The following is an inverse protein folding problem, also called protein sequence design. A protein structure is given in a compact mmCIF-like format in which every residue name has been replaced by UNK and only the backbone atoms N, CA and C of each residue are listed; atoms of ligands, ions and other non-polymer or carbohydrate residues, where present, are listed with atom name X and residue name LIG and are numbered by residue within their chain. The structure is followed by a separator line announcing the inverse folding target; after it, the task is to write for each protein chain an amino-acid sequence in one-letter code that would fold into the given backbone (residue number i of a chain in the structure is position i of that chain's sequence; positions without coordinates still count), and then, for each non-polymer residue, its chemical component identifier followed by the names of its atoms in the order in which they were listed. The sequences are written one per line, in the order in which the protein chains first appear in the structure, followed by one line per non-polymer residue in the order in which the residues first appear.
data_IF_787615474380
#
_entry.id   IF_787615474380
#
_cell.length_a   1.000
_cell.length_b   1.000
_cell.length_c   1.000
_cell.angle_alpha   90.00
_cell.angle_beta   90.00
_cell.angle_gamma   90.00
#
_symmetry.space_group_name_H-M   'P 1'
#
loop_
_entity.id
_entity.type
_entity.pdbx_description
1 polymer ?
#
# COMPACT_ATOMS: atom_id res chain seq x y z
N UNK A 1 24.56 29.66 23.02
CA UNK A 1 25.50 27.97 24.01
C UNK A 1 24.97 28.18 25.16
N UNK A 2 24.04 27.46 26.14
CA UNK A 2 24.30 27.68 27.86
C UNK A 2 23.30 28.18 28.51
N UNK A 3 22.44 28.79 28.37
CA UNK A 3 21.02 29.43 29.44
C UNK A 3 19.77 29.12 28.81
N UNK A 4 19.40 28.31 28.14
CA UNK A 4 17.71 28.44 27.75
C UNK A 4 17.66 27.17 27.49
N UNK A 5 17.84 25.83 28.79
CA UNK A 5 17.73 24.66 28.76
C UNK A 5 17.14 24.42 29.93
N UNK A 6 17.08 24.61 30.72
CA UNK A 6 16.42 24.57 32.19
C UNK A 6 15.45 24.87 32.60
N UNK A 7 14.62 24.12 33.16
CA UNK A 7 13.14 23.88 33.89
C UNK A 7 11.95 23.56 33.29
N UNK A 8 11.61 22.79 32.66
CA UNK A 8 10.55 22.30 32.30
C UNK A 8 10.23 20.83 32.58
N UNK A 9 9.66 20.61 33.76
CA UNK A 9 10.07 18.99 33.98
C UNK A 9 8.47 18.53 33.60
N UNK A 10 8.88 17.67 31.98
CA UNK A 10 7.73 17.31 31.72
C UNK A 10 7.23 15.84 32.14
N UNK A 11 7.70 15.36 33.31
CA UNK A 11 7.79 13.94 33.89
C UNK A 11 5.65 13.91 34.13
N UNK A 12 5.26 15.11 34.55
CA UNK A 12 3.92 15.09 35.30
C UNK A 12 3.04 15.48 33.47
N UNK A 13 3.02 16.01 32.75
CA UNK A 13 2.46 16.37 31.60
C UNK A 13 2.37 14.91 30.91
N UNK A 14 3.73 13.76 30.69
CA UNK A 14 3.59 13.01 30.29
C UNK A 14 2.96 12.22 30.99
N UNK A 15 2.70 11.44 32.20
CA UNK A 15 1.58 11.31 32.65
C UNK A 15 0.71 11.16 32.52
N UNK A 16 0.10 12.52 32.81
CA UNK A 16 -1.22 12.81 32.32
C UNK A 16 -1.99 12.52 30.89
N UNK A 17 -0.70 12.80 29.98
CA UNK A 17 -1.10 12.82 28.44
C UNK A 17 -1.17 10.90 28.41
N UNK A 18 -0.36 10.69 28.74
CA UNK A 18 -0.42 8.60 28.56
C UNK A 18 -1.75 8.22 29.47
N UNK A 19 -2.71 9.04 30.66
CA UNK A 19 -3.65 8.48 31.05
C UNK A 19 -4.80 8.90 30.75
N UNK A 20 -4.77 10.02 30.23
CA UNK A 20 -5.85 10.74 29.54
C UNK A 20 -6.36 10.01 27.85
N UNK A 21 -4.85 9.57 27.59
CA UNK A 21 -4.94 9.33 26.30
C UNK A 21 -5.43 7.75 26.40
N UNK A 22 -4.99 6.63 27.32
CA UNK A 22 -5.67 5.36 27.40
C UNK A 22 -7.10 5.57 27.44
N UNK A 23 -7.50 6.49 28.31
CA UNK A 23 -8.98 6.47 28.25
C UNK A 23 -9.53 6.64 27.02
N UNK A 24 -8.91 7.77 26.25
CA UNK A 24 -9.74 8.17 24.79
C UNK A 24 -9.49 7.23 24.06
N UNK A 25 -8.55 6.32 24.11
CA UNK A 25 -8.92 4.83 22.84
C UNK A 25 -9.67 4.50 23.41
N UNK A 26 -9.86 3.90 24.55
CA UNK A 26 -11.18 3.04 25.29
C UNK A 26 -12.80 4.09 24.79
N UNK A 27 -12.70 4.95 24.24
CA UNK A 27 -13.84 5.66 24.25
C UNK A 27 -14.12 6.06 22.63
N UNK A 28 -13.57 5.70 21.53
CA UNK A 28 -13.58 5.38 20.23
C UNK A 28 -14.37 4.16 20.44
N UNK A 29 -15.58 4.57 19.34
CA UNK A 29 -16.45 3.20 19.31
C UNK A 29 -15.87 2.34 18.64
N UNK A 30 -15.65 0.95 18.75
CA UNK A 30 -15.02 0.50 17.56
C UNK A 30 -14.12 -0.39 18.36
N UNK A 31 -13.97 -0.08 19.42
CA UNK A 31 -12.48 -1.17 20.13
C UNK A 31 -12.64 -2.38 21.15
N UNK A 32 -14.51 -2.49 21.18
CA UNK A 32 -15.15 -3.28 22.14
C UNK A 32 -14.90 -4.94 21.42
N UNK A 33 -14.26 -5.73 22.28
CA UNK A 33 -14.03 -6.86 21.53
C UNK A 33 -15.10 -7.84 21.97
N UNK A 34 -15.87 -7.46 23.06
CA UNK A 34 -17.30 -8.12 23.18
C UNK A 34 -18.62 -8.04 22.66
N UNK A 35 -18.58 -8.78 21.51
CA UNK A 35 -19.74 -9.59 20.58
C UNK A 35 -19.67 -10.49 19.30
N UNK A 36 -19.03 -11.10 19.72
CA UNK A 36 -19.09 -12.52 18.78
C UNK A 36 -19.94 -13.67 18.78
N UNK A 37 -21.49 -13.56 18.18
CA UNK A 37 -21.98 -14.49 17.78
C UNK A 37 -22.79 -14.35 16.52
N UNK A 38 -21.99 -13.95 15.06
CA UNK A 38 -21.94 -14.49 13.72
C UNK A 38 -20.77 -14.96 13.38
N UNK A 39 -20.55 -16.00 12.18
CA UNK A 39 -19.68 -16.17 11.97
C UNK A 39 -18.89 -15.18 11.13
N UNK A 40 -17.51 -15.01 11.66
CA UNK A 40 -16.87 -14.00 10.71
C UNK A 40 -16.80 -13.75 9.63
N UNK A 41 -17.10 -12.52 9.04
CA UNK A 41 -16.88 -12.41 7.37
C UNK A 41 -15.69 -12.97 6.79
N UNK A 42 -14.52 -13.12 7.65
CA UNK A 42 -13.37 -13.33 7.53
C UNK A 42 -13.25 -14.87 7.39
N UNK A 43 -13.99 -15.34 7.71
CA UNK A 43 -13.83 -16.99 8.16
C UNK A 43 -14.69 -17.41 7.04
N UNK A 44 -15.69 -16.78 6.28
CA UNK A 44 -16.56 -17.24 5.15
C UNK A 44 -15.76 -17.18 4.20
N UNK A 45 -14.89 -16.01 4.16
CA UNK A 45 -13.81 -15.40 3.27
C UNK A 45 -12.28 -16.63 3.03
N UNK A 46 -12.03 -17.05 4.20
CA UNK A 46 -11.04 -18.04 4.05
C UNK A 46 -12.07 -19.66 4.48
N UNK A 47 -13.08 -19.88 4.11
CA UNK A 47 -13.92 -21.27 3.77
C UNK A 47 -13.76 -21.21 2.39
N UNK A 48 -14.23 -20.14 1.71
CA UNK A 48 -14.16 -19.76 0.74
C UNK A 48 -13.21 -19.85 -0.33
N UNK A 49 -11.79 -19.19 -0.03
CA UNK A 49 -10.42 -19.46 -0.33
C UNK A 49 -10.43 -20.34 -0.10
N UNK A 50 -10.18 -21.45 0.95
CA UNK A 50 -9.50 -23.10 1.38
C UNK A 50 -10.55 -23.99 0.37
N UNK A 51 -11.74 -23.35 0.09
CA UNK A 51 -12.60 -24.66 -0.72
C UNK A 51 -12.33 -24.66 -2.41
N UNK A 52 -12.29 -22.96 -2.68
CA UNK A 52 -11.82 -22.90 -3.67
C UNK A 52 -10.49 -22.88 -4.21
N UNK A 53 -9.61 -22.81 -3.23
CA UNK A 53 -8.16 -23.57 -3.59
C UNK A 53 -8.01 -24.83 -3.48
N UNK A 54 -8.57 -25.34 -2.75
CA UNK A 54 -9.27 -27.06 -3.05
C UNK A 54 -9.83 -27.27 -4.01
N UNK A 55 -10.78 -26.93 -4.57
CA UNK A 55 -11.06 -26.76 -6.13
C UNK A 55 -10.48 -26.54 -6.97
N UNK A 56 -9.32 -25.85 -6.90
CA UNK A 56 -8.14 -25.81 -7.92
C UNK A 56 -7.66 -26.95 -7.68
N UNK A 57 -6.88 -27.64 -6.81
CA UNK A 57 -6.25 -28.31 -6.86
C UNK A 57 -6.79 -29.81 -7.40
N UNK A 58 -8.37 -29.66 -7.58
CA UNK A 58 -8.40 -31.31 -8.43
C UNK A 58 -8.46 -31.13 -10.11
N UNK A 59 -7.77 -30.52 -10.58
CA UNK A 59 -7.53 -30.76 -11.90
C UNK A 59 -5.93 -31.43 -11.78
N UNK A 60 -5.71 -32.29 -12.37
CA UNK A 60 -5.12 -32.98 -12.93
C UNK A 60 -3.88 -31.66 -13.50
N UNK A 61 -2.03 -32.48 -13.24
CA UNK A 61 -1.34 -31.09 -13.35
C UNK A 61 -1.28 -31.69 -14.62
N UNK A 62 -1.06 -30.15 -15.33
CA UNK A 62 -0.54 -29.78 -16.93
C UNK A 62 1.24 -30.27 -16.92
N UNK A 63 1.29 -31.14 -17.47
CA UNK A 63 2.78 -31.57 -17.49
C UNK A 63 3.68 -30.55 -17.42
N UNK A 64 4.15 -30.72 -16.41
CA UNK A 64 5.86 -29.70 -15.65
C UNK A 64 6.63 -30.09 -16.96
N UNK A 65 7.11 -28.72 -16.89
CA UNK A 65 8.51 -28.35 -17.68
C UNK A 65 9.11 -29.04 -16.27
N UNK A 66 10.73 -30.13 -16.23
CA UNK A 66 11.29 -30.29 -15.56
C UNK A 66 12.54 -29.42 -15.00
N UNK A 67 12.36 -28.00 -15.12
CA UNK A 67 13.30 -26.96 -15.06
C UNK A 67 13.20 -26.53 -13.51
N UNK A 68 13.29 -27.26 -12.27
CA UNK A 68 13.69 -26.95 -11.01
C UNK A 68 14.33 -25.17 -11.08
N UNK A 69 13.31 -23.91 -11.23
CA UNK A 69 13.29 -22.42 -10.81
C UNK A 69 13.64 -22.54 -9.43
N UNK A 70 15.22 -22.10 -9.25
CA UNK A 70 15.40 -21.81 -8.16
C UNK A 70 14.34 -20.72 -7.40
N UNK A 71 14.35 -21.02 -5.75
CA UNK A 71 13.37 -20.57 -5.13
C UNK A 71 13.71 -18.89 -4.91
N UNK A 72 12.72 -18.05 -4.84
CA UNK A 72 13.17 -16.51 -4.23
C UNK A 72 13.24 -16.87 -3.03
N UNK A 73 14.42 -16.04 -2.26
CA UNK A 73 14.36 -16.44 -0.49
C UNK A 73 13.89 -15.43 -0.48
N UNK A 74 12.96 -15.71 1.21
CA UNK A 74 12.62 -14.70 2.63
C UNK A 74 13.22 -13.58 2.41
N UNK A 75 12.53 -12.76 2.97
CA UNK A 75 13.43 -11.25 3.38
C UNK A 75 12.97 -10.82 4.81
N UNK A 76 14.11 -10.21 5.62
CA UNK A 76 13.84 -9.44 6.85
C UNK A 76 14.21 -8.10 6.69
N UNK A 77 13.21 -7.48 7.10
CA UNK A 77 13.22 -6.03 7.33
C UNK A 77 12.93 -5.88 8.85
N UNK A 78 13.89 -6.08 9.54
CA UNK A 78 14.13 -5.56 11.32
C UNK A 78 13.72 -7.10 11.48
N UNK A 79 12.61 -6.86 12.22
CA UNK A 79 12.07 -7.48 13.15
C UNK A 79 11.35 -8.33 12.36
N UNK A 80 10.33 -7.88 11.03
CA UNK A 80 9.45 -8.36 10.30
C UNK A 80 10.47 -9.14 8.84
N UNK A 81 9.73 -11.03 9.34
CA UNK A 81 10.35 -11.42 8.46
C UNK A 81 9.21 -11.89 7.17
N UNK A 82 9.57 -11.51 5.98
CA UNK A 82 8.70 -11.06 4.47
C UNK A 82 9.07 -12.63 4.05
N UNK A 83 7.87 -14.09 4.46
CA UNK A 83 8.17 -15.49 3.45
C UNK A 83 8.32 -15.10 2.25
N UNK A 84 7.06 -14.36 1.37
CA UNK A 84 7.56 -14.53 0.13
C UNK A 84 7.27 -13.07 0.14
N UNK A 85 8.56 -12.52 -0.94
CA UNK A 85 9.10 -11.17 -0.60
C UNK A 85 8.24 -10.32 -1.56
N UNK A 86 6.99 -10.34 -1.53
CA UNK A 86 6.11 -9.86 -2.70
C UNK A 86 5.44 -8.65 -1.41
N UNK A 87 4.96 -7.56 -2.08
CA UNK A 87 4.70 -6.40 -1.49
C UNK A 87 3.23 -6.05 -1.76
N UNK A 88 1.95 -5.79 -1.63
CA UNK A 88 1.21 -5.09 -1.59
C UNK A 88 1.14 -3.20 -1.61
N UNK A 89 1.60 -2.42 -3.04
CA UNK A 89 1.88 -1.46 -2.52
C UNK A 89 0.86 -0.71 -2.46
N UNK A 90 0.99 0.47 -1.56
CA UNK A 90 -0.03 1.30 -1.48
C UNK A 90 -0.51 1.92 -2.24
N UNK A 91 -1.97 2.54 -2.11
CA UNK A 91 -3.09 2.59 -3.38
C UNK A 91 -3.98 3.45 -2.73
N UNK A 92 -4.20 4.90 -2.91
CA UNK A 92 -4.93 5.90 -2.24
C UNK A 92 -6.42 5.48 -3.04
N UNK A 93 -7.20 5.45 -1.68
CA UNK A 93 -8.62 4.99 -2.53
C UNK A 93 -9.04 3.69 -2.61
N UNK A 94 -7.87 2.74 -2.34
CA UNK A 94 -7.52 1.34 -3.17
C UNK A 94 -7.16 0.18 -0.91
N UNK A 95 -6.35 0.31 -1.36
CA UNK A 95 -6.06 -0.38 -0.40
C UNK A 95 -6.47 -0.43 1.40
N UNK A 96 -7.56 -0.35 1.51
CA UNK A 96 -8.14 -0.24 2.59
C UNK A 96 -8.17 -1.30 3.20
N UNK A 97 -8.06 -1.73 4.86
CA UNK A 97 -8.10 -2.68 5.21
C UNK A 97 -8.96 -4.31 4.57
N UNK A 98 -10.50 -3.63 4.19
CA UNK A 98 -10.89 -5.00 3.41
C UNK A 98 -10.27 -5.64 1.98
N UNK A 99 -10.10 -4.96 1.25
CA UNK A 99 -8.74 -5.13 -0.02
C UNK A 99 -7.72 -5.88 0.54
N UNK A 100 -6.93 -5.14 1.67
CA UNK A 100 -5.53 -6.01 1.83
C UNK A 100 -6.12 -7.09 2.40
N UNK A 101 -7.20 -7.61 3.29
CA UNK A 101 -7.57 -8.92 3.70
C UNK A 101 -7.83 -9.77 2.54
N UNK A 102 -8.28 -9.28 1.55
CA UNK A 102 -9.21 -10.44 0.19
C UNK A 102 -7.13 -10.94 -0.15
N UNK A 103 -6.71 -9.82 -0.73
CA UNK A 103 -5.18 -9.70 -1.37
C UNK A 103 -4.29 -10.97 0.03
N UNK A 104 -4.41 -10.85 1.18
CA UNK A 104 -3.69 -11.64 1.92
C UNK A 104 -4.11 -12.78 2.36
N UNK A 105 -6.05 -13.05 1.84
CA UNK A 105 -6.86 -14.39 2.08
C UNK A 105 -5.34 -15.39 0.69
N UNK A 106 -4.87 -14.87 -0.52
CA UNK A 106 -4.61 -15.38 -1.68
C UNK A 106 -2.87 -15.06 -1.77
N UNK A 107 -2.45 -14.41 -0.46
CA UNK A 107 -0.64 -14.43 -0.46
C UNK A 107 -0.49 -13.99 1.05
N UNK A 108 -1.31 -14.96 2.24
CA UNK A 108 -0.87 -14.28 3.78
C UNK A 108 0.59 -13.96 4.16
N UNK A 109 1.62 -14.67 3.37
CA UNK A 109 3.25 -14.23 3.67
C UNK A 109 3.96 -13.14 3.14
N UNK A 110 3.39 -12.48 2.42
CA UNK A 110 3.89 -10.89 2.07
C UNK A 110 3.93 -9.68 3.05
N UNK A 111 3.92 -8.72 2.50
CA UNK A 111 3.31 -7.59 2.94
C UNK A 111 2.66 -7.13 2.79
N UNK A 112 1.52 -6.68 2.97
CA UNK A 112 0.23 -5.72 2.74
C UNK A 112 0.15 -4.33 3.40
N UNK A 113 1.08 -3.05 2.23
CA UNK A 113 0.57 -1.90 3.34
C UNK A 113 0.12 -1.02 2.95
N UNK A 114 -0.55 -0.85 3.79
CA UNK A 114 -2.45 -0.04 4.24
C UNK A 114 -2.18 1.64 3.35
N UNK A 115 -2.94 2.10 2.98
CA UNK A 115 -3.12 3.56 2.24
C UNK A 115 -2.30 4.78 2.68
N UNK A 116 -1.62 5.66 1.86
CA UNK A 116 -0.86 6.57 2.98
C UNK A 116 -1.73 7.16 3.53
N UNK A 117 -1.05 7.48 4.62
CA UNK A 117 -1.97 8.29 5.56
C UNK A 117 -1.33 9.35 5.67
N UNK A 118 -2.44 10.94 5.51
CA UNK A 118 -1.41 12.13 5.63
C UNK A 118 -0.90 12.35 6.77
N UNK A 119 0.10 12.70 7.67
CA UNK A 119 0.84 12.69 9.15
C UNK A 119 0.06 14.12 9.70
N UNK A 120 0.09 15.18 9.27
CA UNK A 120 -1.05 16.13 9.50
C UNK A 120 -2.37 15.66 9.69
N UNK A 121 -3.03 15.09 9.12
CA UNK A 121 -4.33 14.70 9.08
C UNK A 121 -4.27 13.51 10.54
N UNK A 122 -3.40 12.81 10.63
CA UNK A 122 -3.29 11.72 11.91
C UNK A 122 -2.91 12.26 13.32
N UNK A 123 -2.18 13.48 13.39
CA UNK A 123 -1.87 14.72 14.12
C UNK A 123 -3.15 15.33 14.53
N UNK A 124 -3.51 15.83 13.70
CA UNK A 124 -5.00 16.75 13.98
C UNK A 124 -6.23 16.08 14.34
N UNK A 125 -5.93 14.08 13.96
CA UNK A 125 -7.28 13.33 15.02
C UNK A 125 -8.12 13.17 13.91
N UNK A 126 -7.70 13.35 12.47
CA UNK A 126 -8.89 13.37 11.46
C UNK A 126 -9.93 11.97 11.61
N UNK A 127 -10.98 11.80 12.07
CA UNK A 127 -11.25 10.21 11.96
C UNK A 127 -11.06 9.44 10.59
N UNK A 128 -11.04 9.94 9.87
CA UNK A 128 -10.69 9.40 8.44
C UNK A 128 -9.41 8.92 7.97
N UNK A 129 -8.56 9.77 8.80
CA UNK A 129 -7.10 8.94 8.96
C UNK A 129 -6.80 8.19 10.28
N UNK A 130 -7.80 8.06 10.88
CA UNK A 130 -7.25 6.86 11.59
C UNK A 130 -8.30 5.65 11.34
N UNK A 131 -9.66 5.70 10.50
CA UNK A 131 -9.95 4.76 9.94
C UNK A 131 -8.93 3.94 9.02
N UNK A 132 -8.59 5.20 8.17
CA UNK A 132 -7.63 4.12 7.06
C UNK A 132 -5.89 3.58 7.75
N UNK A 133 -6.33 3.95 9.22
CA UNK A 133 -4.88 3.22 9.95
C UNK A 133 -5.51 1.59 10.84
N UNK A 134 -6.49 1.73 10.46
CA UNK A 134 -6.92 0.06 10.62
C UNK A 134 -6.99 -1.00 9.86
N UNK A 135 -6.62 -2.13 10.70
CA UNK A 135 -6.57 -3.20 10.31
C UNK A 135 -7.39 -4.31 10.98
N UNK A 136 -7.72 -5.52 9.76
CA UNK A 136 -8.40 -6.60 10.24
C UNK A 136 -7.76 -6.87 11.31
N UNK A 137 -8.22 -8.05 12.36
CA UNK A 137 -7.70 -8.43 12.88
C UNK A 137 -6.72 -9.66 12.78
N UNK A 138 -6.83 -10.37 11.69
CA UNK A 138 -6.42 -11.11 10.95
C UNK A 138 -4.39 -10.70 10.30
N UNK A 139 -4.68 -9.60 10.19
CA UNK A 139 -3.36 -8.60 9.60
C UNK A 139 -1.96 -9.23 10.45
N UNK A 140 -1.22 -9.69 10.15
CA UNK A 140 0.33 -9.36 10.45
C UNK A 140 1.30 -9.90 9.59
N UNK A 141 2.27 -8.82 9.49
CA UNK A 141 2.74 -7.30 10.40
C UNK A 141 1.53 -6.74 9.64
N UNK A 142 1.10 -5.74 10.53
CA UNK A 142 0.33 -4.57 10.35
C UNK A 142 1.20 -3.07 9.65
N UNK A 143 1.02 -2.91 8.53
CA UNK A 143 1.75 -2.17 8.10
C UNK A 143 1.40 -0.58 7.65
N UNK A 144 1.70 0.42 8.35
CA UNK A 144 1.09 1.69 7.57
C UNK A 144 2.28 2.82 6.67
N UNK A 145 1.69 2.87 6.01
CA UNK A 145 2.67 4.54 5.15
C UNK A 145 1.67 5.41 5.86
N UNK A 146 3.02 6.25 5.93
CA UNK A 146 2.98 7.64 6.26
C UNK A 146 3.40 8.80 5.04
N UNK A 147 2.48 9.65 4.43
CA UNK A 147 2.71 10.92 4.17
C UNK A 147 3.03 12.25 4.62
N UNK A 148 4.20 12.59 4.45
CA UNK A 148 4.65 14.06 5.26
C UNK A 148 5.36 15.10 4.19
N UNK A 149 5.36 16.13 4.44
CA UNK A 149 6.37 16.93 4.07
C UNK A 149 7.60 17.59 5.15
N UNK A 150 6.81 18.04 6.23
CA UNK A 150 7.41 18.99 7.32
C UNK A 150 7.94 17.76 8.36
N UNK A 151 8.86 17.26 8.50
CA UNK A 151 9.72 16.66 9.60
C UNK A 151 9.31 16.18 10.91
N UNK A 152 9.12 17.29 11.33
CA UNK A 152 8.23 17.32 13.10
C UNK A 152 6.73 16.85 13.10
N UNK A 153 6.19 17.32 12.27
CA UNK A 153 4.50 17.04 11.93
C UNK A 153 4.69 15.46 11.55
N UNK A 154 5.72 15.02 10.68
CA UNK A 154 5.95 13.61 10.38
C UNK A 154 6.24 12.64 11.55
N UNK A 155 6.86 12.66 12.41
CA UNK A 155 8.14 12.56 13.39
C UNK A 155 6.72 12.12 14.28
N UNK A 156 5.92 13.81 14.75
CA UNK A 156 4.57 13.56 15.85
C UNK A 156 3.55 11.97 15.23
N UNK A 157 3.46 12.13 13.89
CA UNK A 157 2.68 11.26 13.58
C UNK A 157 2.99 9.70 13.84
N UNK A 158 4.81 9.51 13.56
CA UNK A 158 5.25 8.31 13.81
C UNK A 158 5.18 7.89 15.26
N UNK A 159 5.12 9.38 16.36
CA UNK A 159 4.99 8.55 17.59
C UNK A 159 4.03 8.42 17.90
N UNK A 160 2.43 8.65 17.43
CA UNK A 160 1.61 8.48 17.90
C UNK A 160 1.16 6.62 17.52
N UNK A 161 1.70 6.71 16.03
CA UNK A 161 1.36 4.83 15.25
C UNK A 161 2.55 4.14 16.25
N UNK A 162 3.86 4.29 17.61
CA UNK A 162 4.22 4.06 18.17
C UNK A 162 3.45 3.93 19.40
N UNK A 163 2.94 4.97 20.33
CA UNK A 163 2.11 5.26 21.18
C UNK A 163 0.63 4.37 21.07
N UNK A 164 0.40 4.32 20.31
CA UNK A 164 -0.99 4.18 20.27
C UNK A 164 -0.83 2.73 19.69
N UNK A 165 0.16 1.77 19.74
CA UNK A 165 0.24 0.58 18.58
C UNK A 165 -0.85 0.13 17.90
N UNK A 166 -0.01 1.07 16.76
CA UNK A 166 -1.30 1.29 15.74
C UNK A 166 -0.66 0.05 14.42
N UNK A 167 0.55 0.29 14.38
CA UNK A 167 1.14 -0.34 13.32
C UNK A 167 2.57 -1.07 13.55
N UNK A 168 2.81 -2.51 13.10
CA UNK A 168 4.13 -3.25 13.33
C UNK A 168 5.24 -2.18 12.14
N UNK A 169 5.03 -1.72 11.20
CA UNK A 169 5.70 -1.56 10.11
C UNK A 169 5.30 -0.38 9.49
N UNK A 170 6.02 0.63 9.56
CA UNK A 170 6.06 2.56 8.90
C UNK A 170 6.79 2.13 7.71
N UNK A 171 6.00 2.71 6.48
CA UNK A 171 6.57 3.12 5.21
C UNK A 171 6.15 4.48 4.88
N UNK A 172 7.51 5.14 4.15
CA UNK A 172 7.28 6.58 3.97
C UNK A 172 6.84 6.95 2.72
N UNK A 173 5.83 7.28 2.22
CA UNK A 173 5.97 7.79 0.92
C UNK A 173 6.68 9.10 0.52
N UNK A 174 7.17 8.66 -0.51
CA UNK A 174 8.49 9.60 -1.60
C UNK A 174 7.92 9.08 -3.34
N UNK A 175 6.85 8.40 -3.51
CA UNK A 175 6.66 7.97 -4.50
C UNK A 175 5.00 8.64 -5.46
N UNK A 176 4.58 9.20 -4.56
CA UNK A 176 2.99 9.48 -4.95
C UNK A 176 3.36 10.87 -6.07
N UNK A 177 2.79 10.44 -7.43
CA UNK A 177 3.16 11.71 -8.55
C UNK A 177 1.64 12.80 -8.48
N UNK A 178 0.57 12.66 -7.33
CA UNK A 178 -0.40 13.41 -7.94
C UNK A 178 -0.32 14.92 -7.34
N UNK A 179 -0.88 15.74 -8.54
CA UNK A 179 -0.64 17.04 -8.40
C UNK A 179 -1.19 17.62 -6.66
N UNK A 180 -2.03 17.25 -6.08
CA UNK A 180 -2.12 17.25 -5.00
C UNK A 180 -1.08 17.31 -3.77
N UNK A 181 -0.08 16.30 -4.03
CA UNK A 181 0.79 16.11 -3.09
C UNK A 181 1.91 16.97 -3.76
N UNK A 182 2.41 16.93 -4.91
CA UNK A 182 4.17 17.36 -5.28
C UNK A 182 3.61 18.41 -5.38
N UNK A 183 2.53 19.56 -5.84
CA UNK A 183 2.74 20.79 -5.66
C UNK A 183 2.80 21.47 -4.32
N UNK A 184 2.94 20.47 -3.54
CA UNK A 184 3.62 21.23 -1.75
C UNK A 184 4.37 20.42 -1.29
N UNK A 185 5.74 19.72 -2.76
CA UNK A 185 6.75 19.46 -2.21
C UNK A 185 6.91 18.26 -1.75
N UNK A 186 6.07 17.18 -1.61
CA UNK A 186 5.36 15.92 -0.99
C UNK A 186 5.28 14.82 -1.83
N UNK A 187 5.75 13.68 -1.54
CA UNK A 187 5.46 12.74 -2.46
C UNK A 187 7.04 12.21 -3.14
N UNK A 188 6.54 12.00 -4.53
CA UNK A 188 7.63 11.82 -5.59
C UNK A 188 8.37 12.97 -5.65
N UNK A 189 7.94 14.52 -5.63
CA UNK A 189 8.53 15.46 -5.58
C UNK A 189 9.84 16.03 -4.02
N UNK A 190 9.74 15.14 -2.88
CA UNK A 190 10.18 15.65 -1.81
C UNK A 190 11.80 14.64 -1.90
N UNK A 191 11.52 13.98 -3.01
CA UNK A 191 13.82 13.48 -2.82
C UNK A 191 14.53 14.38 -3.52
N UNK A 192 13.95 15.48 -4.25
CA UNK A 192 14.52 16.63 -4.67
C UNK A 192 15.16 17.33 -4.14
N UNK A 193 14.66 17.28 -2.43
CA UNK A 193 15.35 18.85 -1.65
C UNK A 193 16.01 17.59 -0.53
N UNK A 194 17.29 17.21 -0.66
CA UNK A 194 17.82 16.52 0.39
C UNK A 194 18.22 16.49 1.36
N UNK A 195 18.14 17.45 1.73
CA UNK A 195 18.38 18.09 3.31
C UNK A 195 16.68 17.60 4.14
N UNK A 196 16.15 18.11 3.32
CA UNK A 196 14.42 18.00 3.47
C UNK A 196 14.34 15.99 3.90
N UNK A 197 14.74 16.08 2.76
CA UNK A 197 14.22 14.52 2.62
C UNK A 197 15.34 13.73 3.65
N UNK A 198 16.38 13.73 3.79
CA UNK A 198 17.59 12.86 4.99
C UNK A 198 16.69 13.57 6.48
N UNK A 199 16.51 14.65 6.89
CA UNK A 199 16.02 15.15 8.09
C UNK A 199 14.68 14.10 8.47
N UNK A 200 13.71 14.40 7.28
CA UNK A 200 12.27 13.40 7.57
C UNK A 200 12.77 11.92 8.22
N UNK A 201 13.64 11.60 7.13
CA UNK A 201 13.74 9.83 7.55
C UNK A 201 14.49 9.77 8.61
N UNK A 202 15.29 10.39 9.04
CA UNK A 202 16.39 10.49 10.23
C UNK A 202 15.25 10.34 11.64
N UNK A 203 14.01 11.50 11.45
CA UNK A 203 13.32 11.73 12.50
C UNK A 203 12.41 10.45 12.56
N UNK A 204 11.95 10.01 11.57
CA UNK A 204 11.00 9.10 11.72
C UNK A 204 11.49 7.52 12.19
N UNK A 205 13.14 7.54 12.07
CA UNK A 205 13.85 6.27 12.07
C UNK A 205 13.82 6.41 14.11
N UNK A 206 14.46 7.42 14.20
CA UNK A 206 14.75 7.78 16.03
C UNK A 206 13.29 7.55 16.15
N UNK A 207 12.12 7.82 16.18
CA UNK A 207 10.99 7.57 16.72
C UNK A 207 10.87 6.30 16.81
N UNK A 208 10.84 5.54 15.90
CA UNK A 208 10.23 3.98 15.37
C UNK A 208 11.28 2.96 16.00
N UNK A 209 12.76 3.23 15.80
CA UNK A 209 13.69 2.49 16.52
C UNK A 209 13.77 1.98 18.08
N UNK A 210 13.52 2.65 19.08
CA UNK A 210 13.45 2.35 20.27
C UNK A 210 11.99 1.35 21.10
N UNK A 211 10.76 1.03 19.83
CA UNK A 211 10.22 0.11 19.95
C UNK A 211 9.96 -0.99 18.57
N UNK A 212 11.05 -0.94 18.06
CA UNK A 212 11.61 -2.18 17.07
C UNK A 212 10.68 -2.19 16.11
N UNK A 213 10.43 -1.16 15.86
CA UNK A 213 9.06 -1.04 14.25
C UNK A 213 9.66 -0.55 13.14
N UNK A 214 9.97 -1.68 12.56
CA UNK A 214 11.10 -1.19 10.94
C UNK A 214 10.55 0.30 9.84
N UNK A 215 11.29 0.80 8.98
CA UNK A 215 11.12 2.12 8.70
C UNK A 215 11.38 1.57 7.31
N UNK A 216 10.59 1.44 6.37
CA UNK A 216 11.00 1.42 4.37
C UNK A 216 10.48 2.79 4.14
N UNK A 217 11.13 3.10 2.94
CA UNK A 217 10.82 4.05 2.16
C UNK A 217 10.56 3.67 0.71
N UNK A 218 9.36 4.00 0.32
CA UNK A 218 8.83 3.60 -1.46
C UNK A 218 9.31 4.99 -2.18
N UNK A 219 10.08 4.77 -3.54
CA UNK A 219 10.49 6.10 -4.19
C UNK A 219 10.60 5.51 -5.42
N UNK A 220 10.17 6.79 -5.99
CA UNK A 220 10.67 6.65 -8.11
C UNK A 220 11.68 7.46 -8.40
N UNK A 221 11.94 7.17 -9.13
CA UNK A 221 13.08 7.19 -10.23
C UNK A 221 13.80 8.48 -9.96
N UNK A 222 12.99 9.28 -9.95
CA UNK A 222 13.09 11.05 -9.62
C UNK A 222 11.75 12.15 -10.36
N UNK A 223 12.32 13.34 -10.44
CA UNK A 223 10.93 13.97 -10.98
C UNK A 223 10.59 13.89 -12.85
N UNK A 224 11.88 13.97 -13.32
CA UNK A 224 11.91 13.63 -14.91
C UNK A 224 12.97 12.90 -15.02
N UNK A 225 13.72 12.73 -16.36
CA UNK A 225 15.25 12.37 -16.59
C UNK A 225 16.00 13.65 -16.35
N UNK A 226 15.97 14.55 -16.45
CA UNK A 226 16.81 15.83 -15.52
C UNK A 226 17.00 15.13 -14.16
N UNK A 227 15.77 14.83 -13.76
CA UNK A 227 16.01 15.43 -12.09
C UNK A 227 16.08 14.20 -11.53
N UNK A 228 16.30 13.22 -11.84
CA UNK A 228 16.76 11.55 -11.10
C UNK A 228 17.34 11.69 -9.66
N UNK A 229 16.60 11.08 -9.18
CA UNK A 229 17.48 11.25 -7.37
C UNK A 229 17.06 9.92 -6.85
N UNK A 230 16.92 8.61 -7.56
CA UNK A 230 16.66 7.64 -6.56
C UNK A 230 18.09 6.99 -6.45
N UNK A 231 19.27 6.76 -6.76
CA UNK A 231 20.73 6.46 -6.62
C UNK A 231 20.92 7.17 -5.07
N UNK A 232 20.60 8.47 -4.99
CA UNK A 232 20.97 9.53 -3.92
C UNK A 232 20.10 9.06 -2.31
N UNK A 233 18.48 9.17 -3.01
CA UNK A 233 17.79 9.00 -1.84
C UNK A 233 17.70 7.70 -1.72
N UNK A 234 18.16 6.58 -2.35
CA UNK A 234 18.43 5.30 -1.97
C UNK A 234 19.29 5.28 -0.65
N UNK A 235 20.76 5.57 -0.70
CA UNK A 235 21.32 5.75 -0.02
C UNK A 235 21.02 6.75 1.19
N UNK A 236 20.62 8.14 1.42
CA UNK A 236 19.94 8.80 2.44
C UNK A 236 18.96 7.60 3.38
N UNK A 237 18.24 7.27 2.61
CA UNK A 237 17.04 6.80 3.18
C UNK A 237 18.43 5.14 4.05
N UNK A 238 18.80 4.51 3.80
CA UNK A 238 19.64 3.33 3.81
C UNK A 238 20.81 3.86 5.14
N UNK A 239 21.60 4.93 5.02
CA UNK A 239 21.87 5.90 5.93
C UNK A 239 21.47 6.22 6.73
N UNK A 240 20.20 6.66 7.06
CA UNK A 240 19.20 6.89 7.93
C UNK A 240 18.55 5.69 9.28
N UNK A 241 18.65 4.58 7.97
CA UNK A 241 17.99 3.66 9.07
C UNK A 241 17.37 3.19 8.42
N UNK A 242 16.86 3.29 7.30
CA UNK A 242 15.04 2.50 6.84
C UNK A 242 16.16 0.58 6.68
N UNK A 243 15.16 -0.13 6.72
CA UNK A 243 15.33 -1.31 6.75
C UNK A 243 15.15 -1.98 5.17
N UNK A 244 14.05 -1.21 3.93
CA UNK A 244 14.51 -1.60 3.05
C UNK A 244 13.92 -0.06 2.19
N UNK A 245 14.51 -0.59 0.90
CA UNK A 245 13.69 0.36 -0.33
C UNK A 245 12.97 -0.08 -1.13
N UNK A 246 12.17 0.88 -1.27
CA UNK A 246 10.81 0.09 -2.88
C UNK A 246 10.90 1.52 -4.03
N UNK A 247 11.81 0.61 -5.13
CA UNK A 247 12.05 2.42 -6.42
C UNK A 247 10.78 1.40 -7.40
N UNK A 248 9.72 2.71 -7.34
CA UNK A 248 9.16 2.53 -8.34
C UNK A 248 9.73 3.08 -9.74
N UNK A 249 9.99 2.14 -10.93
CA UNK A 249 10.74 2.74 -12.16
C UNK A 249 10.46 3.26 -13.43
N UNK A 250 9.64 4.63 -12.50
CA UNK A 250 9.32 5.64 -13.60
C UNK A 250 9.32 7.02 -12.50
N UNK A 251 10.07 7.90 -13.56
CA UNK A 251 9.76 9.42 -13.27
C UNK A 251 8.39 9.92 -12.42
N UNK A 252 8.07 11.05 -11.97
CA UNK A 252 6.94 11.69 -11.71
C UNK A 252 6.17 12.11 -12.74
N UNK A 253 6.94 12.63 -13.74
CA UNK A 253 6.16 12.65 -15.30
C UNK A 253 5.84 11.92 -16.01
N UNK A 254 6.48 10.58 -16.02
CA UNK A 254 6.47 9.90 -16.82
C UNK A 254 4.68 9.18 -16.02
N UNK A 255 4.21 9.51 -14.57
CA UNK A 255 3.45 9.09 -14.09
C UNK A 255 2.65 7.75 -13.76
N UNK A 256 1.96 6.87 -15.11
CA UNK A 256 1.45 5.76 -15.48
C UNK A 256 1.71 5.31 -17.23
N UNK A 257 2.36 6.06 -17.92
CA UNK A 257 2.40 6.09 -18.98
C UNK A 257 3.93 5.20 -19.71
N UNK A 258 4.40 5.01 -20.61
CA UNK A 258 5.20 4.12 -21.25
C UNK A 258 5.51 3.06 -20.42
N UNK A 259 6.45 2.48 -20.12
CA UNK A 259 7.31 1.29 -19.28
C UNK A 259 8.17 1.54 -18.32
N UNK A 260 8.02 1.08 -17.08
CA UNK A 260 8.93 1.31 -16.38
C UNK A 260 10.00 0.49 -16.72
N UNK A 261 11.45 1.70 -16.30
CA UNK A 261 12.87 0.82 -16.77
C UNK A 261 13.13 0.21 -16.00
N UNK A 262 13.60 -0.96 -15.50
CA UNK A 262 13.60 -1.92 -14.89
C UNK A 262 15.59 -2.05 -14.39
N UNK A 263 15.83 -1.70 -15.65
CA UNK A 263 17.39 -0.84 -15.14
C UNK A 263 17.95 0.07 -13.95
N UNK A 264 16.90 1.03 -13.62
CA UNK A 264 17.32 1.76 -12.68
C UNK A 264 16.61 0.73 -11.22
N UNK A 265 15.91 -0.36 -11.31
CA UNK A 265 15.64 -0.77 -10.04
C UNK A 265 17.26 -1.62 -9.79
N UNK A 266 18.06 -2.18 -10.83
CA UNK A 266 19.13 -3.04 -10.84
C UNK A 266 20.36 -2.22 -10.51
N UNK A 267 20.32 -0.62 -11.27
CA UNK A 267 21.50 0.21 -10.50
C UNK A 267 21.18 0.66 -8.71
N UNK A 268 19.85 0.39 -8.57
CA UNK A 268 19.68 0.58 -7.16
C UNK A 268 20.07 -0.44 -6.33
N UNK A 269 19.97 -1.70 -6.41
CA UNK A 269 20.14 -2.86 -5.55
C UNK A 269 21.62 -2.90 -5.96
N UNK A 270 22.23 -2.52 -6.76
CA UNK A 270 23.90 -2.35 -6.75
C UNK A 270 24.66 -1.45 -6.12
N UNK A 271 23.88 -0.37 -5.33
CA UNK A 271 23.93 0.85 -4.92
C UNK A 271 24.32 0.75 -3.45
N UNK A 272 23.20 -0.45 -2.73
CA UNK A 272 22.37 -0.21 -1.56
C UNK A 272 22.78 -1.57 -0.82
N UNK A 273 22.95 -1.83 0.38
CA UNK A 273 23.02 -3.12 1.29
C UNK A 273 22.14 -3.80 2.07
N UNK A 274 21.18 -2.76 2.49
CA UNK A 274 19.85 -3.00 2.60
C UNK A 274 18.39 -3.25 1.32
N UNK A 275 17.66 -4.61 1.69
CA UNK A 275 16.90 -5.16 0.15
C UNK A 275 16.28 -3.78 -0.23
N UNK A 276 16.33 -3.92 -1.59
CA UNK A 276 15.33 -3.58 -2.36
C UNK A 276 14.15 -4.41 -3.35
N UNK A 277 12.88 -3.95 -3.42
CA UNK A 277 11.51 -4.02 -3.92
C UNK A 277 11.80 -3.73 -4.92
N UNK A 278 11.88 -3.98 -6.07
CA UNK A 278 11.36 -3.53 -7.72
C UNK A 278 9.88 -3.26 -7.68
N UNK A 279 9.39 -2.27 -8.45
CA UNK A 279 7.97 -2.19 -8.28
C UNK A 279 7.91 -1.47 -9.81
N UNK A 280 6.53 -1.89 -10.58
CA UNK A 280 6.27 -1.28 -12.02
C UNK A 280 5.76 -2.24 -13.06
N UNK A 281 4.95 -2.34 -13.36
CA UNK A 281 4.67 -3.44 -14.90
C UNK A 281 4.41 -4.65 -14.67
N UNK A 282 4.03 -4.64 -13.16
CA UNK A 282 4.07 -6.53 -12.69
C UNK A 282 2.51 -6.79 -12.75
N UNK A 283 2.49 -7.21 -13.52
CA UNK A 283 0.75 -7.85 -14.22
C UNK A 283 0.14 -9.24 -13.89
N UNK A 284 1.07 -10.72 -14.03
CA UNK A 284 1.42 -11.58 -13.26
C UNK A 284 2.35 -12.11 -12.98
N UNK A 285 2.23 -13.39 -12.26
CA UNK A 285 3.70 -14.28 -11.60
C UNK A 285 5.07 -13.81 -12.43
N UNK A 286 4.99 -14.34 -13.76
CA UNK A 286 6.19 -14.67 -14.76
C UNK A 286 6.49 -12.69 -14.61
N UNK A 287 6.27 -11.82 -14.70
CA UNK A 287 6.48 -10.38 -14.98
C UNK A 287 7.36 -10.17 -13.33
N UNK A 288 7.06 -10.80 -12.71
CA UNK A 288 7.31 -10.29 -10.98
C UNK A 288 8.87 -12.00 -11.21
N UNK A 289 9.00 -12.77 -11.34
CA UNK A 289 10.14 -13.75 -11.38
C UNK A 289 11.17 -13.00 -12.45
N UNK A 290 10.25 -12.14 -13.94
CA UNK A 290 11.45 -11.63 -14.30
C UNK A 290 12.03 -10.30 -14.29
N UNK A 291 11.50 -9.42 -13.22
CA UNK A 291 11.62 -8.44 -12.69
C UNK A 291 13.09 -8.57 -11.55
N UNK A 292 13.00 -9.97 -10.70
CA UNK A 292 13.82 -10.06 -9.40
C UNK A 292 15.13 -10.74 -10.62
N UNK A 293 14.67 -11.85 -11.97
CA UNK A 293 16.10 -12.37 -12.14
C UNK A 293 17.22 -11.02 -13.22
N UNK A 294 16.31 -10.22 -13.64
CA UNK A 294 16.95 -8.82 -14.58
C UNK A 294 17.58 -7.73 -13.55
N UNK A 295 16.92 -7.81 -12.18
CA UNK A 295 17.42 -6.77 -11.63
C UNK A 295 18.47 -7.18 -10.17
N UNK A 296 18.11 -8.40 -9.71
CA UNK A 296 18.69 -8.90 -8.60
C UNK A 296 17.69 -8.03 -7.51
N UNK A 297 16.66 -7.71 -7.49
CA UNK A 297 15.96 -7.22 -6.40
C UNK A 297 15.46 -8.73 -5.30
N UNK A 298 15.52 -7.82 -4.00
CA UNK A 298 15.18 -8.98 -2.95
C UNK A 298 13.44 -9.36 -2.88
N UNK A 299 12.73 -8.59 -4.32
CA UNK A 299 11.38 -9.13 -4.08
C UNK A 299 10.45 -8.40 -5.13
N UNK A 300 9.21 -8.28 -5.18
CA UNK A 300 8.64 -6.88 -5.96
C UNK A 300 7.36 -6.21 -5.18
N UNK A 301 6.85 -5.41 -5.41
CA UNK A 301 6.25 -4.03 -4.84
C UNK A 301 4.38 -4.65 -6.20
N UNK A 302 3.69 -4.97 -6.07
CA UNK A 302 2.74 -5.05 -6.87
C UNK A 302 1.49 -3.64 -6.84
N UNK A 303 1.31 -3.28 -7.80
CA UNK A 303 0.48 -1.67 -7.71
C UNK A 303 -1.18 -2.69 -7.83
N UNK A 304 -0.99 -1.85 -9.42
CA UNK A 304 -2.28 -1.95 -10.46
C UNK A 304 -2.71 -3.56 -11.12
N UNK A 305 -1.54 -4.26 -11.01
CA UNK A 305 -2.11 -5.70 -11.14
C UNK A 305 -3.07 -6.89 -10.22
N UNK A 306 -3.14 -6.12 -9.13
CA UNK A 306 -3.95 -7.16 -8.24
C UNK A 306 -5.54 -6.09 -7.98
N UNK A 307 -5.92 -4.99 -9.26
CA UNK A 307 -6.88 -4.43 -8.82
C UNK A 307 -8.10 -5.40 -10.17
N UNK A 308 -9.31 -5.93 -8.94
CA UNK A 308 -10.13 -6.81 -9.54
C UNK A 308 -9.17 -7.92 -9.76
N UNK A 309 -7.92 -8.53 -9.11
CA UNK A 309 -7.20 -9.71 -8.81
C UNK A 309 -6.25 -9.61 -8.00
N UNK A 310 -7.14 -10.35 -6.68
CA UNK A 310 -6.39 -10.29 -5.38
C UNK A 310 -5.33 -11.52 -5.48
N UNK A 311 -5.96 -12.85 -6.71
CA UNK A 311 -5.06 -14.21 -6.18
C UNK A 311 -3.59 -14.17 -7.64
N UNK A 312 -3.37 -12.41 -7.61
CA UNK A 312 -2.31 -12.62 -8.14
C UNK A 312 -0.99 -12.73 -6.83
N UNK A 313 -1.12 -12.51 -5.71
CA UNK A 313 -0.51 -12.99 -4.80
C UNK A 313 -0.14 -14.29 -4.63
N UNK A 314 -1.08 -15.03 -5.05
CA UNK A 314 -1.15 -16.63 -4.89
C UNK A 314 -0.01 -17.06 -6.10
N UNK A 315 -0.48 -16.49 -7.26
CA UNK A 315 0.42 -16.90 -8.30
C UNK A 315 1.72 -15.84 -8.23
N UNK A 316 1.97 -15.32 -7.77
CA UNK A 316 3.57 -15.04 -6.97
C UNK A 316 3.92 -15.79 -6.58
N UNK A 317 3.18 -16.07 -4.98
CA UNK A 317 3.77 -17.09 -4.50
C UNK A 317 4.36 -18.68 -4.95
N UNK A 318 3.39 -18.92 -5.61
CA UNK A 318 3.52 -19.93 -5.98
C UNK A 318 4.90 -19.76 -7.39
N UNK A 319 5.21 -19.64 -8.09
CA UNK A 319 6.20 -18.94 -8.88
C UNK A 319 7.48 -18.81 -8.11
N UNK A 320 7.24 -17.86 -6.96
CA UNK A 320 8.30 -17.23 -5.67
C UNK A 320 9.32 -18.83 -5.24
N UNK A 321 8.06 -20.01 -5.40
CA UNK A 321 8.20 -21.12 -4.52
C UNK A 321 8.46 -22.48 -5.87
N UNK A 322 8.73 -21.57 -7.08
CA UNK A 322 9.67 -22.52 -7.88
C UNK A 322 8.10 -23.46 -9.06
N UNK A 323 6.97 -22.98 -8.29
CA UNK A 323 6.16 -23.99 -8.64
C UNK A 323 5.24 -23.05 -10.06
N UNK A 324 4.64 -23.58 -11.27
CA UNK A 324 4.19 -23.33 -12.28
C UNK A 324 2.44 -22.96 -11.98
N UNK A 325 1.94 -23.45 -10.67
CA UNK A 325 0.59 -23.08 -10.66
C UNK A 325 0.33 -21.90 -10.63
N UNK A 326 -1.02 -21.95 -11.29
CA UNK A 326 -2.07 -20.40 -11.41
C UNK A 326 -3.56 -20.82 -11.14
N UNK A 327 -4.13 -19.54 -10.13
CA UNK A 327 -5.06 -19.50 -10.22
C UNK A 327 -5.96 -18.97 -11.17
N UNK A 328 -7.43 -19.99 -11.62
CA UNK A 328 -7.73 -19.48 -12.57
C UNK A 328 -9.71 -19.49 -12.57
N UNK A 329 -9.66 -18.39 -11.75
CA UNK A 329 -10.96 -18.30 -11.55
C UNK A 329 -12.09 -18.25 -12.41
N UNK A 330 -13.18 -18.99 -12.37
CA UNK A 330 -15.04 -18.82 -13.12
C UNK A 330 -15.34 -17.60 -12.64
N UNK A 331 -16.51 -17.22 -13.05
CA UNK A 331 -17.14 -15.46 -12.81
C UNK A 331 -18.03 -15.92 -11.55
N UNK A 332 -18.17 -17.32 -11.50
CA UNK A 332 -18.84 -17.46 -9.83
C UNK A 332 -18.01 -17.26 -8.69
N UNK A 333 -16.56 -17.67 -8.53
CA UNK A 333 -16.02 -17.41 -8.33
C UNK A 333 -15.31 -15.78 -7.56
N UNK A 334 -15.49 -15.26 -9.08
CA UNK A 334 -15.38 -13.93 -8.77
C UNK A 334 -16.34 -13.09 -8.33
N UNK A 335 -17.51 -13.83 -8.37
CA UNK A 335 -18.93 -13.10 -7.65
C UNK A 335 -18.79 -13.50 -5.89
N UNK A 336 -18.47 -14.70 -5.75
CA UNK A 336 -18.27 -14.77 -4.44
C UNK A 336 -17.22 -13.82 -3.80
N UNK A 337 -16.06 -13.29 -4.28
CA UNK A 337 -14.91 -12.37 -3.98
C UNK A 337 -15.21 -11.21 -3.90
N UNK A 338 -16.73 -10.73 -5.10
CA UNK A 338 -17.24 -9.43 -4.67
C UNK A 338 -18.25 -8.65 -3.60
N UNK A 339 -18.77 -10.29 -3.51
CA UNK A 339 -19.77 -10.13 -2.26
C UNK A 339 -18.83 -9.90 -0.89
N UNK A 340 -18.13 -10.78 -0.93
CA UNK A 340 -17.16 -10.63 0.25
C UNK A 340 -16.58 -9.73 0.76
N UNK A 341 -16.03 -8.79 -0.46
CA UNK A 341 -15.56 -7.35 -0.69
C UNK A 341 -16.43 -6.74 0.32
N UNK A 342 -17.67 -6.47 -0.48
CA UNK A 342 -19.03 -5.79 -0.09
C UNK A 342 -18.79 -5.58 1.56
N UNK A 343 -18.96 -6.95 1.97
CA UNK A 343 -19.28 -7.43 3.30
C UNK A 343 -18.21 -6.39 4.43
N UNK A 344 -16.86 -6.90 3.76
CA UNK A 344 -15.65 -6.16 4.68
C UNK A 344 -15.75 -4.56 4.21
N UNK A 345 -16.07 -3.96 3.53
CA UNK A 345 -16.74 -2.55 2.88
C UNK A 345 -17.72 -2.11 3.97
N UNK A 346 -18.84 -2.71 4.26
CA UNK A 346 -19.74 -2.80 5.49
C UNK A 346 -19.19 -2.42 6.42
N UNK A 347 -18.04 -3.21 7.32
CA UNK A 347 -17.64 -3.05 8.36
C UNK A 347 -16.65 -1.82 8.14
N UNK A 348 -15.80 -1.55 7.01
CA UNK A 348 -14.71 -0.63 6.92
C UNK A 348 -15.62 0.76 7.91
N UNK A 349 -17.13 1.41 7.17
CA UNK A 349 -17.78 1.65 7.00
C UNK A 349 -18.66 1.57 8.28
N UNK A 350 -18.46 1.09 9.42
CA UNK A 350 -18.92 1.06 10.25
C UNK A 350 -20.53 0.46 10.35
N UNK A 351 -20.99 -0.03 9.45
CA UNK A 351 -22.10 -0.94 9.27
C UNK A 351 -23.46 0.46 7.97
N UNK A 352 -22.39 1.42 7.37
CA UNK A 352 -22.80 1.94 6.22
C UNK A 352 -22.63 1.23 5.16
N UNK A 353 -23.63 0.31 4.63
CA UNK A 353 -23.80 -0.52 3.32
C UNK A 353 -23.69 0.30 2.25
N UNK A 354 -24.81 1.43 2.32
CA UNK A 354 -24.65 1.82 1.07
C UNK A 354 -23.63 2.73 0.74
N UNK A 355 -22.29 3.56 1.73
CA UNK A 355 -21.30 3.50 1.36
C UNK A 355 -20.30 2.34 1.00
N UNK A 356 -20.31 1.82 1.33
CA UNK A 356 -19.69 0.03 0.93
C UNK A 356 -20.28 -0.54 -0.49
N UNK A 357 -21.12 -0.35 -0.88
CA UNK A 357 -21.86 -0.88 -2.37
C UNK A 357 -21.02 0.72 -2.83
N UNK A 358 -21.15 1.89 -2.57
CA UNK A 358 -20.65 3.24 -3.34
C UNK A 358 -19.55 2.77 -3.48
N UNK A 359 -18.56 2.40 -2.58
CA UNK A 359 -17.21 2.01 -2.92
C UNK A 359 -16.58 0.75 -3.70
N UNK A 360 -17.08 -0.21 -3.78
CA UNK A 360 -17.18 -1.53 -4.00
C UNK A 360 -17.46 -1.17 -5.77
N UNK A 361 -18.33 -0.46 -6.20
CA UNK A 361 -18.82 -0.06 -7.64
C UNK A 361 -17.28 -0.08 -8.57
N UNK A 362 -15.69 1.05 -8.23
CA UNK A 362 -14.69 0.98 -8.83
C UNK A 362 -14.12 -0.36 -8.96
N UNK A 363 -14.55 -1.48 -7.77
CA UNK A 363 -13.50 -2.89 -8.31
C UNK A 363 -14.47 -3.68 -8.59
N UNK A 364 -15.60 -3.85 -9.07
CA UNK A 364 -16.24 -4.64 -9.69
C UNK A 364 -16.54 -4.53 -11.27
N UNK A 365 -16.05 -2.94 -11.32
CA UNK A 365 -15.08 -2.65 -12.80
C UNK A 365 -13.85 -3.44 -13.07
N UNK A 366 -13.48 -3.42 -12.13
CA UNK A 366 -12.01 -4.39 -12.36
C UNK A 366 -12.09 -5.80 -12.57
N UNK A 367 -13.02 -6.27 -11.45
CA UNK A 367 -13.29 -7.99 -11.30
C UNK A 367 -13.76 -7.96 -12.44
N UNK A 368 -14.34 -7.25 -12.94
CA UNK A 368 -15.21 -8.11 -14.36
C UNK A 368 -14.78 -7.44 -15.41
N UNK A 369 -13.52 -6.96 -15.51
CA UNK A 369 -12.54 -6.48 -16.51
C UNK A 369 -12.69 -7.89 -17.38
N UNK A 370 -12.83 -8.02 -19.02
CA UNK A 370 -12.65 -8.95 -19.96
C UNK A 370 -13.82 -9.80 -19.80
N UNK A 371 -14.20 -10.40 -18.86
CA UNK A 371 -15.51 -11.34 -18.86
C UNK A 371 -16.60 -10.82 -19.89
N UNK A 372 -17.55 -11.57 -19.94
CA UNK A 372 -19.21 -11.36 -21.29
C UNK A 372 -19.94 -10.71 -20.62
N UNK A 373 -19.58 -9.37 -19.67
CA UNK A 373 -20.77 -8.78 -18.74
C UNK A 373 -21.29 -7.47 -19.86
N UNK A 374 -22.12 -8.09 -20.47
CA UNK A 374 -22.77 -7.06 -21.05
C UNK A 374 -22.78 -5.16 -20.22
N UNK A 375 -23.17 -4.08 -21.16
CA UNK A 375 -23.29 -2.63 -20.99
C UNK A 375 -24.63 -2.77 -19.44
N UNK A 376 -25.49 -3.19 -20.70
CA UNK A 376 -26.96 -3.14 -19.48
C UNK A 376 -26.65 -3.80 -17.84
N UNK A 377 -25.89 -4.85 -17.68
CA UNK A 377 -25.89 -5.33 -16.66
C UNK A 377 -24.54 -4.65 -15.65
N UNK A 378 -23.51 -4.33 -16.25
CA UNK A 378 -22.64 -3.21 -15.86
C UNK A 378 -23.39 -2.16 -15.09
N UNK A 379 -24.20 -1.40 -15.86
CA UNK A 379 -25.68 -0.16 -15.52
C UNK A 379 -25.73 -0.66 -14.18
N UNK A 380 -26.41 -1.89 -14.23
CA UNK A 380 -27.23 -2.60 -12.74
C UNK A 380 -26.07 -2.08 -11.93
N UNK A 381 -24.73 -2.74 -12.12
CA UNK A 381 -24.01 -2.94 -10.38
C UNK A 381 -23.65 -1.07 -10.59
N UNK A 382 -23.73 -0.20 -11.04
CA UNK A 382 -23.22 1.17 -10.90
C UNK A 382 -24.65 1.79 -10.08
N UNK A 383 -25.67 1.09 -10.22
CA UNK A 383 -26.85 1.78 -9.70
C UNK A 383 -27.50 0.98 -8.34
N UNK A 384 -26.94 -0.44 -8.37
CA UNK A 384 -27.08 -1.19 -7.05
C UNK A 384 -26.79 -0.02 -5.52
N UNK A 385 -27.98 0.12 -4.91
CA UNK A 385 -27.75 0.48 -3.71
C UNK A 385 -27.53 -0.32 -2.65
N UNK A 386 -27.27 -1.44 -2.24
CA UNK A 386 -27.24 -2.32 -1.48
C UNK A 386 -26.50 -3.67 -1.99
N UNK A 387 -25.83 -4.36 -0.96
CA UNK A 387 -25.30 -6.02 -1.49
C UNK A 387 -26.60 -6.82 -2.18
N UNK A 388 -27.60 -6.73 -1.28
CA UNK A 388 -28.80 -7.78 -1.98
C UNK A 388 -28.54 -7.44 -3.40
N UNK A 389 -28.71 -5.66 -3.75
CA UNK A 389 -28.97 -5.60 -5.27
C UNK A 389 -27.34 -6.12 -6.23
N UNK A 390 -26.47 -6.56 -5.68
CA UNK A 390 -25.44 -6.72 -6.41
C UNK A 390 -25.72 -7.99 -6.59
N UNK A 391 -25.64 -8.74 -5.25
CA UNK A 391 -25.94 -10.30 -5.50
C UNK A 391 -27.33 -10.68 -6.44
N UNK A 392 -28.15 -9.82 -6.47
CA UNK A 392 -28.91 -10.35 -7.33
C UNK A 392 -28.72 -9.64 -9.04
N UNK A 393 -27.71 -8.74 -9.25
CA UNK A 393 -27.44 -8.64 -10.27
C UNK A 393 -26.05 -9.70 -10.69
N UNK A 394 -25.89 -10.40 -9.65
CA UNK A 394 -24.55 -11.57 -10.21
C UNK A 394 -25.46 -12.96 -10.28
N UNK A 395 -26.66 -12.90 -9.61
CA UNK A 395 -27.28 -14.41 -10.05
C UNK A 395 -27.39 -14.41 -11.62
N UNK A 396 -27.90 -13.58 -11.87
CA UNK A 396 -28.05 -12.95 -13.55
C UNK A 396 -26.97 -13.24 -14.61
N UNK A 397 -25.48 -13.66 -13.88
CA UNK A 397 -24.70 -14.18 -14.85
C UNK A 397 -24.65 -15.57 -14.88
N UNK A 398 -23.53 -15.88 -15.89
CA UNK A 398 -23.43 -17.34 -15.82
C UNK A 398 -21.98 -17.86 -15.24
N UNK A 399 -22.42 -18.52 -13.94
CA UNK A 399 -20.87 -18.40 -12.86
C UNK A 399 -20.05 -19.40 -13.62
N UNK A 400 -19.88 -20.18 -14.85
CA UNK A 400 -19.08 -21.22 -15.50
C UNK A 400 -18.20 -20.48 -16.07
N UNK A 401 -18.43 -19.02 -16.53
CA UNK A 401 -17.81 -18.40 -17.66
C UNK A 401 -16.16 -17.96 -16.92
N UNK A 402 -15.36 -18.62 -17.59
CA UNK A 402 -13.73 -18.96 -16.81
C UNK A 402 -12.98 -17.36 -17.00
N UNK A 403 -12.13 -17.13 -16.42
CA UNK A 403 -11.18 -15.87 -16.56
C UNK A 403 -10.79 -16.07 -17.97
N UNK A 404 -10.88 -14.51 -18.79
CA UNK A 404 -10.40 -15.05 -20.19
C UNK A 404 -9.53 -14.34 -19.80
N UNK A 405 -8.77 -15.51 -20.61
CA UNK A 405 -7.10 -14.96 -21.33
C UNK A 405 -6.61 -14.09 -22.12
N UNK A 406 -7.24 -13.16 -22.83
CA UNK A 406 -7.30 -12.00 -23.33
C UNK A 406 -6.84 -10.87 -22.59
N UNK A 407 -7.01 -11.10 -20.97
CA UNK A 407 -6.67 -9.21 -20.23
C UNK A 407 -6.02 -10.20 -19.37
N UNK A 408 -5.12 -11.71 -19.38
CA UNK A 408 -4.70 -12.00 -18.73
C UNK A 408 -2.82 -11.51 -18.61
N UNK A 409 -2.94 -10.72 -17.54
CA UNK A 409 -1.36 -10.28 -17.59
C UNK A 409 -1.06 -8.69 -18.37
N UNK A 410 -2.33 -8.05 -18.84
CA UNK A 410 -2.52 -7.01 -19.78
C UNK A 410 -2.33 -5.98 -18.26
N UNK A 411 -2.46 -4.86 -18.93
CA UNK A 411 -2.04 -3.32 -17.61
C UNK A 411 -3.20 -3.06 -17.55
N UNK A 412 -3.29 -2.58 -16.04
CA UNK A 412 -5.03 -2.07 -15.42
C UNK A 412 -5.00 -0.96 -15.02
N UNK A 413 -5.97 -0.36 -14.90
CA UNK A 413 -6.32 1.11 -14.57
C UNK A 413 -5.62 1.91 -16.05
N UNK A 414 -5.99 3.08 -15.61
CA UNK A 414 -5.62 4.35 -16.75
C UNK A 414 -4.07 4.35 -17.25
N UNK A 415 -3.49 4.02 -18.13
CA UNK A 415 -2.14 4.43 -18.46
C UNK A 415 -1.97 5.82 -18.92
N UNK A 416 -1.26 6.78 -18.50
CA UNK A 416 -0.83 8.32 -19.79
C UNK A 416 0.06 8.85 -18.32
N UNK A 417 0.92 9.73 -19.42
CA UNK A 417 1.76 10.64 -18.73
C UNK A 417 1.11 11.45 -17.95
N UNK A 418 1.82 12.00 -17.06
CA UNK A 418 1.38 13.26 -16.85
C UNK A 418 1.43 14.87 -17.32
N UNK A 419 0.47 15.24 -17.93
CA UNK A 419 0.17 16.55 -18.36
C UNK A 419 1.56 17.68 -18.32
N UNK A 420 1.67 17.93 -16.89
CA UNK A 420 2.80 18.34 -16.16
C UNK A 420 2.55 18.19 -14.96
N UNK A 421 3.80 18.06 -13.68
CA UNK A 421 4.60 17.76 -12.83
C UNK A 421 4.06 18.89 -12.42
N UNK A 422 3.34 19.54 -10.91
CA UNK A 422 3.27 20.44 -10.15
C UNK A 422 4.08 20.89 -9.08
N UNK A 423 5.03 21.32 -8.90
CA UNK A 423 5.82 21.65 -8.13
C UNK A 423 5.88 23.01 -7.50
N UNK A 424 6.32 23.11 -5.89
CA UNK A 424 6.53 24.73 -5.22
C UNK A 424 7.40 25.43 -6.12
N UNK A 425 7.04 27.29 -6.48
CA UNK A 425 7.95 27.87 -7.01
C UNK A 425 9.45 27.54 -6.68
N UNK A 426 10.03 27.71 -8.06
CA UNK A 426 11.67 27.30 -7.38
C UNK A 426 11.96 26.56 -6.67
N UNK A 427 10.99 25.22 -6.62
CA UNK A 427 11.39 23.82 -6.32
C UNK A 427 12.80 23.12 -6.97
N UNK A 428 12.91 23.27 -8.47
CA UNK A 428 14.28 22.63 -8.80
C UNK A 428 15.55 23.72 -8.58
N UNK A 429 15.23 24.83 -8.27
CA UNK A 429 16.51 26.05 -8.21
C UNK A 429 17.61 25.31 -7.32
N UNK A 430 17.64 24.61 -6.52
CA UNK A 430 18.23 24.14 -5.29
C UNK A 430 17.39 22.49 -4.82
N UNK A 431 18.80 21.80 -4.36
CA UNK A 431 18.49 20.60 -3.89
C UNK A 431 18.34 20.41 -2.67
N UNK A 432 18.48 21.67 -1.80
CA UNK A 432 18.42 22.42 -0.57
C UNK A 432 17.44 23.18 0.01
N UNK A 433 17.18 23.15 1.35
CA UNK A 433 16.03 23.86 1.74
C UNK A 433 16.65 25.07 2.41
N UNK A 434 16.17 26.79 2.49
CA UNK A 434 16.64 27.67 3.16
C UNK A 434 15.52 27.70 4.20
N UNK A 435 15.74 28.88 5.24
CA UNK A 435 14.80 28.76 6.33
C UNK A 435 13.55 29.50 5.45
N UNK A 436 13.89 30.77 4.57
CA UNK A 436 12.48 31.05 4.27
C UNK A 436 12.02 30.32 3.54
N UNK A 437 12.31 29.42 2.76
CA UNK A 437 11.12 28.01 1.96
C UNK A 437 10.59 26.94 2.75
N UNK A 438 11.47 27.02 4.29
CA UNK A 438 10.85 26.23 4.97
C UNK A 438 9.43 26.79 5.32
N UNK A 439 9.87 27.95 6.16
CA UNK A 439 8.65 28.87 6.46
C UNK A 439 7.93 29.17 5.58
N UNK A 440 7.94 29.03 4.18
CA UNK A 440 6.70 28.98 3.32
C UNK A 440 5.60 27.52 2.82
N UNK A 441 6.80 26.51 2.92
CA UNK A 441 6.12 25.00 2.98
C UNK A 441 5.37 24.52 4.67
N UNK A 442 6.03 25.17 5.46
CA UNK A 442 5.17 24.96 6.99
C UNK A 442 4.27 25.77 7.11
N UNK A 443 4.42 26.96 7.04
CA UNK A 443 3.66 28.28 8.05
C UNK A 443 2.13 28.46 7.63
N UNK A 444 1.61 27.66 6.05
CA UNK A 444 0.13 27.89 6.03
C UNK A 444 -0.12 26.33 7.19
N UNK A 445 -1.50 27.20 7.34
CA UNK A 445 -2.59 26.86 9.26
C UNK A 445 -2.21 24.86 9.45
N UNK A 446 -1.71 25.05 10.94
CA UNK A 446 -1.41 23.63 11.07
C UNK A 446 -2.30 22.83 11.28
N UNK A 447 -3.95 23.27 11.34
CA UNK A 447 -5.30 22.99 11.79
C UNK A 447 -5.92 22.65 10.13
N UNK A 448 -5.47 22.90 8.77
CA UNK A 448 -6.34 22.99 7.52
C UNK A 448 -6.29 21.14 7.75
N UNK A 449 -7.38 20.86 7.74
CA UNK A 449 -7.70 19.26 7.35
C UNK A 449 -8.03 18.76 6.12
N UNK A 450 -8.45 19.79 5.53
CA UNK A 450 -9.14 19.39 3.67
C UNK A 450 -8.35 18.58 3.25
N UNK A 451 -7.56 17.58 3.26
CA UNK A 451 -6.63 16.86 2.66
C UNK A 451 -7.39 15.13 2.53
#
# INVERSE_FOLDING_TARGET
MDAWFAKVDYSQARQEFSDGWKQTLKALPGLDRSDAQKPDAAECLAEDVEKTSKAAGALEPLTADDGKRSAIAPVDLGSIHVQTPVVLSPMAGVTNWPFRTICEAYGAEGLYVAEMVTSRALVARNPKAFRLCRFAPSERPRSLQLYGVNPEITAQAARMVVEGDLADHVDLNFGCPVPKVTRRGGGSALPWKSDLFRELIHRVVEVCQPAGIPVTAKIRVGIDHEHETFLEAGRIAEDEGCAAVTLHARTTAEYYGGHSDWSKIRQLVEALDIPVFGNGDIWGADDALEMVRQTGCAGVAVGRGCQGRPWIFSDIKHAFAGDSCRFDPTLGQVGHIILAHGRLLTDFYDGDERMAVHDLRKHIAWYLKGFPVGGSTRKAFMESESLSDVESVLSRLDPSVTYPARVENKPRGRVRYAKKVHLPYGWLDSRTTTHSEREQLFGDDPMDASY
#
